data_IF_317775157473
#
_entry.id   IF_317775157473
#
_cell.length_a   1.000
_cell.length_b   1.000
_cell.length_c   1.000
_cell.angle_alpha   90.00
_cell.angle_beta   90.00
_cell.angle_gamma   90.00
#
_symmetry.space_group_name_H-M   'P 1'
#
loop_
_entity.id
_entity.type
_entity.pdbx_description
1 polymer ?
#
# COMPACT_ATOMS: atom_id res chain seq x y z
N UNK A 1 5.32 5.17 17.02
CA UNK A 1 5.84 4.15 17.08
C UNK A 1 6.52 3.24 16.24
N UNK A 2 7.94 3.97 15.60
CA UNK A 2 8.31 3.21 14.27
C UNK A 2 8.17 1.69 13.49
N UNK A 3 7.15 1.00 13.52
CA UNK A 3 7.27 -0.41 13.49
C UNK A 3 7.79 -0.62 12.32
N UNK A 4 9.15 -1.34 12.26
CA UNK A 4 9.72 -2.02 11.17
C UNK A 4 10.02 -3.70 11.23
N UNK A 5 9.51 -4.27 9.79
CA UNK A 5 9.79 -5.65 9.90
C UNK A 5 11.15 -5.88 8.48
N UNK A 6 11.35 -7.19 9.26
CA UNK A 6 12.99 -7.44 8.04
C UNK A 6 12.01 -8.62 7.32
N UNK A 7 12.89 -9.01 6.39
CA UNK A 7 12.63 -9.86 5.72
C UNK A 7 11.97 -11.45 5.86
N UNK A 8 12.83 -11.71 6.96
CA UNK A 8 12.45 -13.19 7.69
C UNK A 8 10.79 -13.19 8.05
N UNK A 9 10.84 -12.18 8.38
CA UNK A 9 9.04 -11.85 9.19
C UNK A 9 8.04 -11.58 8.10
N UNK A 10 8.32 -11.62 6.94
CA UNK A 10 7.28 -11.71 5.51
C UNK A 10 6.78 -12.90 5.39
N UNK A 11 6.99 -13.81 5.53
CA UNK A 11 5.84 -15.50 5.56
C UNK A 11 5.42 -15.38 6.99
N UNK A 12 5.84 -15.42 8.00
CA UNK A 12 5.06 -15.21 8.99
C UNK A 12 3.69 -14.50 9.24
N UNK A 13 4.20 -13.07 8.77
CA UNK A 13 2.74 -12.46 8.97
C UNK A 13 1.93 -11.73 7.45
N UNK A 14 2.53 -13.01 6.13
CA UNK A 14 1.81 -12.82 5.44
C UNK A 14 0.40 -14.17 5.81
N UNK A 15 0.92 -14.89 6.56
CA UNK A 15 0.53 -16.12 6.55
C UNK A 15 0.77 -17.25 5.64
N UNK A 16 1.55 -17.11 4.72
CA UNK A 16 1.75 -17.62 3.35
C UNK A 16 0.98 -17.28 1.85
N UNK A 17 0.00 -16.22 2.32
CA UNK A 17 -0.97 -15.57 1.72
C UNK A 17 -0.08 -14.65 0.32
N UNK A 18 -0.89 -14.39 -1.07
CA UNK A 18 -0.07 -13.37 -1.93
C UNK A 18 -0.26 -12.10 -1.65
N UNK A 19 0.65 -11.41 -2.18
CA UNK A 19 0.03 -9.34 -1.80
C UNK A 19 0.51 -9.38 -3.40
N UNK A 20 0.01 -8.85 -4.17
CA UNK A 20 -0.32 -8.49 -5.33
C UNK A 20 -0.31 -7.20 -5.25
N UNK A 21 0.09 -6.23 -6.93
CA UNK A 21 0.03 -5.56 -7.24
C UNK A 21 -0.16 -5.38 -9.14
N UNK A 22 -0.79 -4.43 -9.50
CA UNK A 22 -1.33 -4.37 -10.91
C UNK A 22 -0.41 -3.32 -11.11
N UNK A 23 0.49 -3.34 -12.57
CA UNK A 23 1.31 -2.34 -13.01
C UNK A 23 1.08 -2.00 -14.26
N UNK A 24 0.78 -0.79 -14.96
CA UNK A 24 -0.05 -0.54 -15.57
C UNK A 24 1.00 -0.47 -17.39
N UNK A 25 2.07 -1.27 -16.86
CA UNK A 25 3.04 -1.35 -18.55
C UNK A 25 3.39 -3.05 -17.46
N UNK A 26 3.63 -4.17 -19.05
CA UNK A 26 4.07 -5.08 -18.70
C UNK A 26 6.07 -4.82 -18.97
N UNK A 27 5.98 -5.78 -17.94
CA UNK A 27 7.88 -5.90 -18.18
C UNK A 27 8.58 -7.28 -18.44
N UNK A 28 8.91 -7.36 -19.16
CA UNK A 28 9.52 -8.55 -19.97
C UNK A 28 10.14 -9.53 -19.32
N UNK A 29 11.00 -9.11 -18.46
CA UNK A 29 11.65 -10.19 -17.11
C UNK A 29 10.28 -11.18 -16.21
N UNK A 30 10.81 -12.19 -16.05
CA UNK A 30 9.56 -12.95 -15.08
C UNK A 30 9.81 -12.43 -13.48
N UNK A 31 11.13 -11.52 -13.19
CA UNK A 31 11.22 -11.08 -11.91
C UNK A 31 12.07 -9.69 -12.03
N UNK A 32 10.91 -8.63 -11.55
CA UNK A 32 11.89 -7.24 -11.12
C UNK A 32 12.10 -6.70 -9.96
N UNK A 33 12.95 -6.04 -9.74
CA UNK A 33 13.35 -5.55 -8.33
C UNK A 33 11.91 -4.20 -8.46
N UNK A 34 11.69 -4.28 -7.13
CA UNK A 34 10.84 -2.61 -7.35
C UNK A 34 11.14 -2.03 -5.39
N UNK A 35 11.54 -0.83 -5.61
CA UNK A 35 11.26 -0.02 -4.65
C UNK A 35 10.20 1.16 -4.64
N UNK A 36 10.26 1.35 -3.09
CA UNK A 36 9.73 2.18 -3.04
C UNK A 36 9.84 3.32 -3.37
N UNK A 37 8.90 4.39 -3.55
CA UNK A 37 9.34 5.81 -4.42
C UNK A 37 9.59 6.58 -3.32
N UNK A 38 10.44 7.45 -2.81
CA UNK A 38 11.19 8.72 -2.45
C UNK A 38 10.24 9.95 -1.85
N UNK A 39 9.30 10.66 -3.40
CA UNK A 39 8.69 11.75 -3.85
C UNK A 39 7.55 11.20 -4.92
N UNK A 40 6.73 10.47 -4.69
CA UNK A 40 5.66 10.43 -5.63
C UNK A 40 4.43 11.48 -5.58
N UNK A 41 4.63 11.93 -6.57
CA UNK A 41 3.41 13.09 -7.00
C UNK A 41 2.36 12.10 -6.99
N UNK A 42 0.80 12.65 -6.61
CA UNK A 42 -0.24 12.35 -6.85
C UNK A 42 -0.61 12.28 -7.85
N UNK A 43 -1.35 11.18 -8.76
CA UNK A 43 -2.18 11.21 -10.08
C UNK A 43 -3.76 12.10 -10.32
N UNK A 44 -4.32 11.77 -8.89
CA UNK A 44 -5.98 12.56 -8.88
C UNK A 44 -5.80 13.12 -8.00
N UNK A 45 -5.24 13.31 -6.70
CA UNK A 45 -5.17 13.68 -5.04
C UNK A 45 -4.34 15.14 -5.43
N UNK A 46 -5.02 16.25 -4.88
CA UNK A 46 -4.40 17.22 -4.23
C UNK A 46 -2.80 17.00 -3.54
N UNK A 47 -1.87 17.91 -4.09
CA UNK A 47 -0.82 17.73 -3.14
C UNK A 47 -0.88 18.11 -1.96
N UNK A 48 -1.43 19.23 -1.55
CA UNK A 48 -1.44 18.95 0.00
C UNK A 48 -2.48 18.39 0.68
N UNK A 49 -3.46 18.01 0.00
CA UNK A 49 -4.26 16.63 0.97
C UNK A 49 -3.13 15.61 1.17
N UNK A 50 -2.30 15.47 0.08
CA UNK A 50 -1.33 14.12 0.46
C UNK A 50 -0.13 14.76 1.60
N UNK A 51 -0.06 15.80 1.66
CA UNK A 51 0.87 16.10 2.90
C UNK A 51 0.15 16.33 4.19
N UNK A 52 -0.97 16.43 3.73
CA UNK A 52 -2.00 16.04 5.24
C UNK A 52 -2.04 14.82 5.75
N UNK A 53 -1.73 13.76 4.86
CA UNK A 53 -2.33 12.79 5.09
C UNK A 53 -0.96 12.21 5.78
N UNK A 54 0.21 12.29 4.74
CA UNK A 54 1.14 11.91 4.80
C UNK A 54 2.27 12.51 6.65
N UNK A 55 1.60 13.84 6.91
CA UNK A 55 2.08 14.58 8.30
C UNK A 55 0.90 13.92 9.03
N UNK A 56 -0.23 13.59 8.95
CA UNK A 56 -0.79 12.78 9.75
C UNK A 56 -0.31 10.95 10.12
N UNK A 57 0.24 10.45 8.83
CA UNK A 57 1.27 9.02 9.42
C UNK A 57 1.95 9.13 9.76
N UNK A 58 3.25 10.27 9.72
CA UNK A 58 3.99 10.48 10.31
C UNK A 58 4.23 10.71 11.69
N UNK A 59 3.16 11.12 11.91
CA UNK A 59 2.64 11.93 13.54
C UNK A 59 2.34 10.12 14.28
N UNK A 60 1.56 9.85 13.39
CA UNK A 60 0.88 8.44 13.94
C UNK A 60 1.64 6.95 14.13
N UNK A 61 2.20 7.05 12.56
CA UNK A 61 2.63 5.54 12.48
C UNK A 61 4.04 5.69 12.34
N UNK A 62 4.86 6.97 12.42
CA UNK A 62 6.09 6.73 12.26
C UNK A 62 6.54 7.26 11.02
N UNK A 63 5.43 6.89 9.61
CA UNK A 63 6.12 6.55 8.40
C UNK A 63 5.04 7.85 7.21
N UNK A 64 5.64 8.23 6.57
CA UNK A 64 5.09 9.06 5.69
C UNK A 64 4.59 8.12 4.90
N UNK A 65 3.43 6.97 4.64
CA UNK A 65 2.92 6.44 3.86
C UNK A 65 2.60 6.63 2.51
N UNK A 66 1.83 7.90 2.14
CA UNK A 66 0.92 8.04 1.36
C UNK A 66 2.08 8.51 0.18
N UNK A 67 3.22 9.02 0.10
CA UNK A 67 4.28 9.41 -0.35
C UNK A 67 4.72 8.30 -0.91
N UNK A 68 5.02 7.29 -0.06
CA UNK A 68 6.13 6.31 -0.08
C UNK A 68 6.16 5.53 -0.43
N UNK A 69 4.80 4.67 -0.66
CA UNK A 69 3.91 3.20 -0.25
C UNK A 69 4.17 3.05 -1.77
N UNK A 70 4.59 1.34 -2.24
CA UNK A 70 4.18 0.76 -2.85
C UNK A 70 2.89 0.21 -2.72
N UNK A 71 1.45 0.17 -3.57
CA UNK A 71 0.52 0.64 -3.09
C UNK A 71 0.13 -1.06 -3.77
N UNK A 72 -0.77 -2.15 -2.68
CA UNK A 72 -0.68 -3.31 -2.87
C UNK A 72 -2.04 -3.35 -2.20
N UNK A 73 -2.58 -5.47 -2.67
CA UNK A 73 -3.85 -5.93 -1.94
C UNK A 73 -3.69 -6.92 -1.89
N UNK A 74 -4.56 -8.02 -1.45
CA UNK A 74 -4.92 -9.47 -0.95
C UNK A 74 -5.72 -10.03 -2.23
N UNK A 75 -6.47 -8.69 -3.28
CA UNK A 75 -7.41 -9.37 -3.87
C UNK A 75 -6.64 -9.43 -5.33
N UNK A 76 -6.23 -9.99 -5.74
CA UNK A 76 -6.07 -10.59 -7.64
C UNK A 76 -6.98 -9.64 -8.76
N UNK A 77 -8.41 -9.84 -8.10
CA UNK A 77 -9.02 -8.98 -9.17
C UNK A 77 -8.86 -7.42 -8.90
N UNK A 78 -8.99 -6.70 -7.66
CA UNK A 78 -8.25 -5.34 -7.56
C UNK A 78 -6.98 -5.30 -7.80
N UNK A 79 -6.22 -5.90 -7.74
CA UNK A 79 -4.79 -5.93 -8.45
C UNK A 79 -5.26 -5.73 -10.43
N UNK A 80 -5.64 -6.28 -10.66
CA UNK A 80 -5.99 -6.47 -11.93
C UNK A 80 -6.84 -5.16 -12.84
N UNK A 81 -7.66 -4.98 -11.47
CA UNK A 81 -8.59 -3.26 -11.77
C UNK A 81 -7.44 -2.48 -12.07
N UNK A 82 -6.27 -2.08 -11.15
CA UNK A 82 -5.25 -0.96 -11.43
C UNK A 82 -4.62 -1.25 -12.33
N UNK A 83 -3.99 -2.28 -12.82
CA UNK A 83 -2.92 -2.77 -13.86
C UNK A 83 -3.99 -2.42 -15.10
N UNK A 84 -4.87 -2.16 -15.75
CA UNK A 84 -6.16 -2.09 -16.46
C UNK A 84 -5.49 -2.91 -18.18
N UNK A 85 -6.19 -3.05 -18.68
CA UNK A 85 -6.06 -3.95 -20.29
C UNK A 85 -4.78 -4.43 -20.52
N UNK A 86 -3.98 -3.57 -20.61
CA UNK A 86 -2.37 -3.49 -21.37
C UNK A 86 -1.63 -3.57 -20.14
N UNK A 87 -1.54 -4.03 -18.82
CA UNK A 87 -0.73 -3.82 -18.01
C UNK A 87 -0.76 -5.35 -17.40
N UNK A 88 -0.15 -5.82 -15.91
CA UNK A 88 0.27 -6.50 -15.62
C UNK A 88 -0.53 -6.60 -13.74
N UNK A 89 -0.46 -8.09 -13.39
CA UNK A 89 -0.09 -8.30 -11.78
C UNK A 89 0.86 -8.91 -11.62
N UNK A 90 1.85 -8.25 -10.82
CA UNK A 90 2.80 -9.20 -10.18
C UNK A 90 2.38 -9.52 -8.70
N UNK A 91 2.82 -10.45 -8.01
CA UNK A 91 3.34 -11.06 -6.83
C UNK A 91 4.31 -10.39 -5.91
N UNK A 92 4.09 -9.51 -5.26
CA UNK A 92 5.34 -8.53 -4.52
C UNK A 92 5.80 -9.24 -3.02
N UNK A 93 6.80 -9.27 -2.49
CA UNK A 93 7.24 -10.21 -1.99
C UNK A 93 8.35 -8.66 -1.34
N UNK A 94 8.49 -8.68 -0.15
CA UNK A 94 9.92 -7.80 0.62
C UNK A 94 10.93 -8.95 0.65
N UNK A 95 12.61 -8.20 0.33
CA UNK A 95 13.64 -8.85 0.43
C UNK A 95 14.46 -7.89 0.90
N UNK A 96 14.03 -7.01 1.97
CA UNK A 96 14.73 -6.46 2.89
C UNK A 96 13.59 -5.95 4.15
N UNK A 97 14.37 -4.95 4.60
CA UNK A 97 13.59 -3.86 5.76
C UNK A 97 12.12 -3.46 4.68
N UNK A 98 11.41 -3.40 5.99
CA UNK A 98 9.96 -2.94 5.20
C UNK A 98 9.17 -2.47 6.51
N UNK A 99 7.84 -1.48 5.79
CA UNK A 99 6.78 -1.50 6.65
C UNK A 99 5.57 -1.45 5.67
N UNK A 100 4.55 -1.83 6.45
CA UNK A 100 3.28 -1.42 6.20
C UNK A 100 2.05 -0.83 7.08
N UNK A 101 0.80 -0.56 6.64
CA UNK A 101 -0.31 -0.23 6.59
C UNK A 101 -1.58 -0.27 6.23
N UNK A 102 -2.34 -0.57 7.05
CA UNK A 102 -3.95 -0.52 5.91
C UNK A 102 -4.86 -0.37 7.31
N UNK A 103 -6.15 -0.51 6.54
CA UNK A 103 -7.13 -0.27 7.16
C UNK A 103 -8.15 -1.31 7.33
N UNK A 104 -8.93 -1.54 8.24
CA UNK A 104 -10.18 -2.74 8.04
C UNK A 104 -11.07 -1.58 7.65
N UNK A 105 -11.57 -0.72 7.87
CA UNK A 105 -12.68 0.66 7.25
C UNK A 105 -12.29 1.49 5.60
N UNK A 106 -10.58 1.47 5.51
CA UNK A 106 -10.80 1.61 3.85
C UNK A 106 -10.62 0.70 2.78
N UNK A 107 -11.12 0.78 1.82
CA UNK A 107 -11.30 -0.24 0.81
C UNK A 107 -9.90 0.01 -0.20
N UNK A 108 -9.91 1.88 -0.18
CA UNK A 108 -8.77 2.50 -1.24
C UNK A 108 -9.07 3.84 -0.36
N UNK A 109 -7.78 4.47 -0.25
CA UNK A 109 -7.79 6.06 0.50
C UNK A 109 -7.93 6.87 -0.19
N UNK A 110 -8.11 7.24 -1.30
CA UNK A 110 -8.25 7.85 -2.53
C UNK A 110 -9.53 7.53 -2.38
N UNK A 111 -10.51 6.76 -3.15
CA UNK A 111 -11.68 6.61 -2.67
C UNK A 111 -12.44 7.47 -1.39
N UNK A 112 -11.63 7.04 -0.44
CA UNK A 112 -12.57 7.36 1.23
C UNK A 112 -11.99 8.90 0.90
N UNK A 113 -11.15 9.26 0.49
CA UNK A 113 -11.47 11.16 0.37
C UNK A 113 -11.66 11.83 -0.79
N UNK A 114 -12.18 11.19 -1.60
CA UNK A 114 -13.32 11.21 -2.56
C UNK A 114 -14.92 11.77 -1.80
N UNK A 115 -14.95 10.67 -1.48
CA UNK A 115 -16.13 10.18 -0.43
C UNK A 115 -16.43 11.12 0.91
N UNK A 116 -15.50 11.92 1.10
CA UNK A 116 -15.33 12.58 2.42
C UNK A 116 -16.52 13.90 2.35
N UNK A 117 -16.73 13.88 3.39
CA UNK A 117 -17.81 14.83 3.62
C UNK A 117 -16.94 16.34 3.52
N UNK A 118 -17.83 17.20 3.07
CA UNK A 118 -17.05 19.05 3.18
C UNK A 118 -16.80 19.23 4.54
N UNK A 119 -16.74 18.86 5.82
CA UNK A 119 -17.03 19.20 7.07
C UNK A 119 -16.33 18.00 7.85
N UNK A 120 -15.46 17.38 7.30
CA UNK A 120 -14.94 16.58 7.65
C UNK A 120 -13.21 17.15 7.50
N UNK A 121 -12.34 16.87 8.35
CA UNK A 121 -10.87 16.88 8.06
C UNK A 121 -10.28 16.08 7.68
N UNK A 122 -9.40 15.91 7.01
CA UNK A 122 -8.32 14.78 6.65
C UNK A 122 -7.78 14.01 7.76
N UNK A 123 -7.53 14.95 8.65
CA UNK A 123 -6.91 14.02 10.49
C UNK A 123 -8.20 13.51 10.57
N UNK A 124 -9.04 14.10 11.09
CA UNK A 124 -10.36 13.46 11.32
C UNK A 124 -11.11 11.90 10.64
N UNK A 125 -10.72 11.87 8.88
CA UNK A 125 -11.49 11.05 8.37
C UNK A 125 -10.23 10.49 8.82
N UNK A 126 -8.74 9.90 8.26
CA UNK A 126 -8.05 8.89 9.04
C UNK A 126 -8.21 8.81 10.08
N UNK A 127 -8.12 9.49 11.17
CA UNK A 127 -8.19 8.65 12.55
C UNK A 127 -10.01 7.78 12.56
N UNK A 128 -10.93 7.88 11.89
CA UNK A 128 -12.13 7.21 11.47
C UNK A 128 -11.40 5.98 10.93
N UNK A 129 -10.74 6.01 10.12
CA UNK A 129 -10.38 5.12 9.44
C UNK A 129 -9.78 3.72 10.16
N UNK A 130 -8.53 4.59 11.04
CA UNK A 130 -7.98 3.56 12.07
C UNK A 130 -7.06 2.79 11.22
N UNK A 131 -6.11 3.35 10.64
CA UNK A 131 -5.16 2.50 9.98
C UNK A 131 -4.39 1.89 11.20
N UNK A 132 -3.48 0.99 10.35
CA UNK A 132 -2.35 -0.39 11.31
C UNK A 132 -1.34 -0.53 11.02
N UNK A 133 -0.39 -0.45 11.66
CA UNK A 133 1.01 -1.67 11.22
C UNK A 133 0.92 -2.78 11.65
N UNK A 134 -0.09 -3.22 12.04
CA UNK A 134 -0.14 -4.85 12.44
C UNK A 134 -1.00 -5.85 11.56
N UNK A 135 -0.87 -6.99 11.59
CA UNK A 135 -2.23 -7.66 11.13
C UNK A 135 -2.31 -7.88 9.82
N UNK A 136 -0.64 -8.55 8.82
CA UNK A 136 -0.34 -8.55 7.34
C UNK A 136 -1.69 -9.58 6.90
N UNK A 137 -1.90 -10.60 7.74
CA UNK A 137 -2.51 -11.75 6.77
C UNK A 137 -4.02 -11.46 7.10
N UNK A 138 -4.50 -10.60 8.26
CA UNK A 138 -6.31 -9.75 8.01
C UNK A 138 -6.07 -9.16 6.88
N UNK A 139 -5.07 -8.40 6.49
CA UNK A 139 -5.06 -7.07 5.56
C UNK A 139 -5.25 -8.01 4.01
N UNK A 140 -4.63 -9.51 4.01
CA UNK A 140 -4.69 -9.51 2.40
C UNK A 140 -5.89 -10.72 2.54
N UNK A 141 -6.52 -10.97 3.44
CA UNK A 141 -7.83 -11.48 3.53
C UNK A 141 -8.64 -10.14 2.90
N UNK A 142 -8.76 -9.27 3.60
CA UNK A 142 -9.21 -7.96 3.65
C UNK A 142 -9.56 -8.01 2.13
N UNK A 143 -8.44 -8.12 1.32
CA UNK A 143 -8.70 -7.37 -0.11
C UNK A 143 -8.57 -5.65 -0.12
N UNK A 144 -8.33 -5.39 0.73
CA UNK A 144 -8.23 -3.64 0.71
C UNK A 144 -6.95 -3.35 0.52
N UNK A 145 -6.75 -1.99 0.21
CA UNK A 145 -5.69 -1.24 -0.10
C UNK A 145 -4.36 -1.54 0.78
N UNK A 146 -2.96 -1.88 1.05
CA UNK A 146 -2.21 -2.14 1.37
C UNK A 146 -0.91 -1.21 0.93
N UNK A 147 -0.41 0.02 1.93
CA UNK A 147 0.79 0.58 1.71
C UNK A 147 1.85 0.29 2.30
N UNK A 148 2.67 -0.26 1.21
CA UNK A 148 3.78 -1.12 1.91
C UNK A 148 5.06 -0.05 1.46
N UNK A 149 5.87 0.03 2.57
CA UNK A 149 7.25 1.08 2.59
C UNK A 149 8.50 0.34 2.98
N UNK A 150 9.46 0.08 2.32
CA UNK A 150 10.79 -0.94 1.76
C UNK A 150 12.03 -0.55 0.92
N UNK A 151 12.48 -0.62 1.17
CA UNK A 151 14.11 -0.33 0.35
C UNK A 151 14.45 -1.35 -0.95
N UNK A 152 13.77 -2.55 -0.91
CA UNK A 152 13.64 -3.60 -1.70
C UNK A 152 12.49 -4.72 -1.73
N UNK A 153 11.59 -4.83 -3.14
CA UNK A 153 10.60 -5.52 -3.32
C UNK A 153 11.11 -6.60 -4.51
N UNK A 154 11.08 -8.05 -4.32
CA UNK A 154 10.74 -8.91 -5.41
C UNK A 154 9.11 -8.56 -6.09
N UNK A 155 8.85 -8.24 -7.53
CA UNK A 155 7.77 -8.29 -8.28
C UNK A 155 8.00 -9.57 -9.23
N UNK A 156 7.56 -10.68 -8.66
CA UNK A 156 7.44 -11.67 -9.89
C UNK A 156 5.91 -12.38 -10.44
N UNK A 157 6.21 -12.49 -11.60
CA UNK A 157 4.84 -12.77 -12.52
C UNK A 157 4.00 -13.83 -11.55
N UNK A 158 2.29 -13.50 -11.87
CA UNK A 158 1.32 -14.35 -11.41
C UNK A 158 1.08 -15.21 -12.27
N UNK A 159 1.58 -16.59 -12.08
CA UNK A 159 1.39 -17.93 -12.97
C UNK A 159 0.05 -18.13 -13.17
#
# INVERSE_FOLDING_TARGET
MNMKFNHDDWKPLSGGMLLYRGFSQKAPEDTVLVRSPTDRKPAHMPLSVQHQMDDWFEKELGTRFRQRSLFTTGSLDVARRYAGDHGEVRVIQAIGPFQFCWSKKSHDLYDEFEAMSQQETIPAMLERLDFKCSDLEGALQSGNEIMLVGDAFKASRHL
#
